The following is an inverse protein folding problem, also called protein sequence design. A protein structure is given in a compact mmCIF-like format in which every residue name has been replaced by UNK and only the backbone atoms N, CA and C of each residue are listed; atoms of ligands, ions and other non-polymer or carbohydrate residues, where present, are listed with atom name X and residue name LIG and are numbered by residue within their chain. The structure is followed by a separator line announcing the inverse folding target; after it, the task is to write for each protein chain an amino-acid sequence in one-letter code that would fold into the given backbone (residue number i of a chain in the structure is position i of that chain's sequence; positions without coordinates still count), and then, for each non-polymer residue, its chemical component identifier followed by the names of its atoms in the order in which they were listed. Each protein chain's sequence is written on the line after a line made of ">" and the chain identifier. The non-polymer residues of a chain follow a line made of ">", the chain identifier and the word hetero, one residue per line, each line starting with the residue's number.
data_IF_660502603361
#
_entry.id   IF_660502603361
#
_cell.length_a   1.000
_cell.length_b   1.000
_cell.length_c   1.000
_cell.angle_alpha   90.00
_cell.angle_beta   90.00
_cell.angle_gamma   90.00
#
_symmetry.space_group_name_H-M   'P 1'
#
loop_
_entity.id
_entity.type
_entity.pdbx_description
1 polymer ?
#
# COMPACT_ATOMS: atom_id res chain seq x y z
N UNK A 1 -11.72 -5.19 17.41
CA UNK A 1 -11.08 -4.87 16.01
C UNK A 1 -12.48 -4.15 15.29
N UNK A 2 -11.95 -3.24 14.25
CA UNK A 2 -12.98 -2.59 13.93
C UNK A 2 -13.97 -3.79 13.36
N UNK A 3 -13.55 -4.84 12.85
CA UNK A 3 -14.44 -6.28 11.92
C UNK A 3 -15.31 -6.31 13.43
N UNK A 4 -14.74 -6.87 14.24
CA UNK A 4 -15.79 -6.94 15.68
C UNK A 4 -17.22 -6.10 15.96
N UNK A 5 -16.93 -4.86 16.20
CA UNK A 5 -17.77 -4.19 15.79
C UNK A 5 -18.39 -3.82 14.86
N UNK A 6 -18.35 -4.46 13.67
CA UNK A 6 -18.90 -4.25 12.37
C UNK A 6 -20.12 -6.04 12.18
N UNK A 7 -19.74 -6.43 13.58
CA UNK A 7 -20.54 -7.72 13.63
C UNK A 7 -20.24 -9.11 13.24
N UNK A 8 -18.58 -8.82 12.77
CA UNK A 8 -17.63 -10.31 11.86
C UNK A 8 -16.97 -11.20 12.96
N UNK A 9 -17.05 -11.91 12.52
CA UNK A 9 -16.23 -12.98 13.57
C UNK A 9 -14.74 -12.83 12.96
N UNK A 10 -14.15 -12.18 13.20
CA UNK A 10 -12.58 -12.31 12.98
C UNK A 10 -11.79 -13.61 13.03
N UNK A 11 -11.99 -14.40 12.17
CA UNK A 11 -11.19 -15.91 12.09
C UNK A 11 -9.44 -15.12 12.24
N UNK A 12 -8.88 -14.65 11.61
CA UNK A 12 -7.48 -14.70 11.68
C UNK A 12 -7.46 -12.87 11.14
N UNK A 13 -6.24 -12.23 11.44
CA UNK A 13 -5.85 -10.96 10.97
C UNK A 13 -4.03 -11.38 10.00
N UNK A 14 -4.20 -11.34 8.79
CA UNK A 14 -3.28 -11.27 8.28
C UNK A 14 -2.58 -10.24 7.76
N UNK A 15 -1.06 -10.09 7.27
CA UNK A 15 -0.85 -8.99 6.77
C UNK A 15 -0.85 -8.88 5.38
N UNK A 16 -0.70 -7.78 4.42
CA UNK A 16 -0.78 -7.20 3.47
C UNK A 16 -0.20 -8.40 2.36
N UNK A 17 1.29 -7.86 2.75
CA UNK A 17 2.36 -8.55 2.30
C UNK A 17 2.25 -9.92 2.01
N UNK A 18 2.23 -10.76 3.01
CA UNK A 18 2.28 -12.09 3.06
C UNK A 18 0.91 -12.11 1.93
N UNK A 19 -0.72 -12.09 2.13
CA UNK A 19 -1.69 -12.15 1.14
C UNK A 19 -1.22 -11.90 -0.17
N UNK A 20 -0.34 -10.63 -0.26
CA UNK A 20 -0.39 -10.66 -1.86
C UNK A 20 0.69 -11.86 -2.70
N UNK A 21 1.72 -12.00 -1.67
CA UNK A 21 2.84 -13.20 -2.21
C UNK A 21 1.76 -14.66 -1.98
N UNK A 22 0.96 -15.04 -1.12
CA UNK A 22 0.00 -16.12 -1.20
C UNK A 22 -0.58 -16.04 -2.64
N UNK A 23 -1.22 -14.63 -3.11
CA UNK A 23 -2.21 -14.66 -4.18
C UNK A 23 -1.33 -15.24 -5.78
N UNK A 24 -0.11 -14.29 -5.36
CA UNK A 24 0.78 -14.50 -6.37
C UNK A 24 1.76 -15.92 -6.64
N UNK A 25 2.01 -15.98 -5.66
CA UNK A 25 3.10 -17.65 -5.13
C UNK A 25 1.50 -18.83 -4.88
N UNK A 26 0.63 -19.13 -5.15
CA UNK A 26 -0.18 -20.13 -4.51
C UNK A 26 0.37 -21.81 -5.21
N UNK A 27 0.92 -21.15 -7.18
CA UNK A 27 1.07 -22.51 -8.24
C UNK A 27 2.34 -22.72 -8.12
N UNK A 28 3.73 -21.81 -7.62
CA UNK A 28 4.65 -21.95 -7.40
C UNK A 28 5.49 -22.73 -6.90
N UNK A 29 6.19 -24.53 -7.47
CA UNK A 29 6.63 -25.10 -6.94
C UNK A 29 8.27 -24.89 -5.99
N UNK A 30 8.88 -23.93 -7.12
CA UNK A 30 10.05 -23.81 -7.07
C UNK A 30 9.67 -22.72 -6.10
N UNK A 31 11.51 -22.61 -4.89
CA UNK A 31 11.69 -21.76 -3.76
C UNK A 31 11.80 -20.48 -4.47
N UNK A 32 11.63 -19.21 -4.24
CA UNK A 32 11.77 -17.76 -5.17
C UNK A 32 11.62 -17.27 -3.93
N UNK A 33 12.54 -15.77 -4.03
CA UNK A 33 12.61 -14.35 -3.91
C UNK A 33 11.67 -13.48 -4.20
N UNK A 34 11.10 -13.04 -3.38
CA UNK A 34 9.73 -12.07 -3.96
C UNK A 34 9.65 -10.64 -3.17
N UNK A 35 9.89 -9.62 -4.12
CA UNK A 35 9.26 -8.39 -3.42
C UNK A 35 7.83 -8.00 -3.77
N UNK A 36 7.27 -7.47 -2.58
CA UNK A 36 5.91 -6.95 -2.53
C UNK A 36 6.46 -5.41 -1.97
N UNK A 37 5.86 -4.85 -3.31
CA UNK A 37 5.68 -3.16 -3.08
C UNK A 37 4.10 -2.69 -3.16
N UNK A 38 3.80 -2.04 -1.90
CA UNK A 38 2.74 -1.57 -1.72
C UNK A 38 2.63 -0.14 -1.45
N UNK A 39 1.59 0.71 -2.59
CA UNK A 39 1.54 1.91 -2.46
C UNK A 39 0.54 2.33 -2.02
N UNK A 40 0.03 2.34 -0.86
CA UNK A 40 -1.51 2.74 -0.42
C UNK A 40 -1.54 4.28 -0.70
N UNK A 41 -2.70 4.83 0.33
CA UNK A 41 -3.35 6.00 0.01
C UNK A 41 -2.11 6.89 0.88
N UNK A 42 -2.01 6.58 1.81
CA UNK A 42 -0.60 7.41 2.93
C UNK A 42 0.11 6.52 3.17
N UNK A 43 0.54 5.36 2.97
CA UNK A 43 1.96 4.78 3.25
C UNK A 43 2.52 3.56 2.33
N UNK A 44 3.40 4.12 1.87
CA UNK A 44 4.75 3.28 1.07
C UNK A 44 5.43 2.02 1.68
N UNK A 45 4.90 0.74 1.54
CA UNK A 45 6.00 -0.54 2.52
C UNK A 45 6.33 -1.48 1.14
N UNK A 46 7.46 -1.94 1.84
CA UNK A 46 8.38 -3.02 0.92
C UNK A 46 8.42 -3.95 1.85
N UNK A 47 8.13 -5.07 1.20
CA UNK A 47 8.60 -6.65 1.87
C UNK A 47 9.30 -7.58 0.73
N UNK A 48 10.54 -7.62 1.48
CA UNK A 48 11.36 -9.10 0.66
C UNK A 48 10.00 -10.27 1.22
N UNK A 49 10.06 -11.32 0.79
CA UNK A 49 9.41 -12.60 0.98
C UNK A 49 10.46 -13.64 0.10
N UNK A 50 10.09 -14.67 1.16
CA UNK A 50 10.81 -16.23 0.39
C UNK A 50 9.56 -16.65 0.41
N UNK A 51 9.73 -17.93 -0.66
CA UNK A 51 8.14 -19.03 -0.92
C UNK A 51 8.92 -19.80 -1.58
N UNK A 52 8.11 -21.05 -1.11
CA UNK A 52 8.92 -22.32 -0.99
C UNK A 52 8.17 -23.47 -0.27
N UNK A 53 7.82 -24.48 -0.64
CA UNK A 53 7.20 -25.49 -0.25
C UNK A 53 5.95 -25.78 0.56
N UNK A 54 4.86 -24.27 0.36
CA UNK A 54 3.95 -23.94 0.87
C UNK A 54 4.25 -23.03 2.30
N UNK A 55 5.47 -23.29 2.33
CA UNK A 55 5.69 -21.51 3.57
C UNK A 55 6.27 -20.07 2.51
N UNK A 56 5.71 -19.75 3.51
CA UNK A 56 6.32 -17.83 3.09
C UNK A 56 6.44 -17.47 4.26
N UNK A 57 7.82 -17.20 4.06
CA UNK A 57 8.41 -16.03 5.22
C UNK A 57 8.94 -14.47 4.88
N UNK A 58 8.62 -13.79 5.82
CA UNK A 58 8.82 -12.45 5.33
C UNK A 58 10.02 -12.19 5.95
N UNK A 59 11.32 -11.87 4.90
CA UNK A 59 12.84 -11.85 5.59
C UNK A 59 12.90 -10.24 6.14
N UNK A 60 12.35 -9.38 5.37
CA UNK A 60 12.55 -8.20 5.71
C UNK A 60 11.12 -6.97 5.27
N UNK A 61 10.66 -5.81 6.11
CA UNK A 61 10.05 -4.99 5.89
C UNK A 61 10.43 -3.48 6.28
N UNK A 62 10.32 -2.70 5.21
CA UNK A 62 10.66 -1.27 5.56
C UNK A 62 9.59 -0.18 4.50
N UNK A 63 9.58 0.80 5.21
CA UNK A 63 8.46 1.71 4.43
C UNK A 63 8.30 3.59 4.91
N UNK A 64 7.80 3.78 4.23
CA UNK A 64 7.44 5.38 4.84
C UNK A 64 6.16 5.21 5.39
N UNK A 65 6.19 5.83 6.67
CA UNK A 65 4.11 5.68 6.72
C UNK A 65 3.74 7.10 6.31
N UNK A 66 4.65 8.05 5.69
CA UNK A 66 4.11 9.20 4.76
C UNK A 66 4.25 9.64 3.64
N UNK A 67 4.05 8.73 2.98
CA UNK A 67 4.49 8.62 1.06
C UNK A 67 3.28 8.09 0.71
N UNK A 68 2.41 8.25 -0.01
CA UNK A 68 1.25 7.79 -0.45
C UNK A 68 0.41 8.11 -1.47
N UNK A 69 -0.78 7.77 -2.24
CA UNK A 69 -1.95 8.31 -2.74
C UNK A 69 -2.02 9.64 -2.91
N UNK A 70 -2.63 10.13 -1.26
CA UNK A 70 -2.57 11.53 -1.14
C UNK A 70 -1.57 12.52 -1.67
N UNK A 71 0.10 12.33 -1.65
CA UNK A 71 0.99 13.29 -1.56
C UNK A 71 0.65 13.30 -3.59
N UNK A 72 0.11 12.49 -4.56
CA UNK A 72 0.15 12.69 -5.39
C UNK A 72 -1.34 13.26 -5.80
N UNK A 73 -2.07 13.16 -5.20
CA UNK A 73 -3.31 14.24 -4.88
C UNK A 73 -3.05 15.61 -4.84
N UNK A 74 -2.37 15.73 -3.47
CA UNK A 74 -2.27 17.06 -3.45
C UNK A 74 -1.23 17.49 -3.91
N UNK A 75 -0.61 17.12 -4.96
CA UNK A 75 0.49 17.58 -5.87
C UNK A 75 0.06 18.38 -7.18
N UNK A 76 -1.46 17.16 -7.35
CA UNK A 76 -1.91 17.36 -8.67
C UNK A 76 -3.17 18.93 -8.24
N UNK A 77 -3.49 18.45 -7.21
CA UNK A 77 -4.75 19.91 -6.20
C UNK A 77 -3.66 21.29 -5.85
N UNK A 78 -2.18 21.54 -6.23
CA UNK A 78 -1.63 22.33 -5.41
C UNK A 78 -1.01 22.95 -7.52
N UNK A 79 -1.00 21.86 -8.20
CA UNK A 79 -1.00 22.35 -9.64
C UNK A 79 -1.91 23.01 -10.34
N UNK A 80 -2.65 23.19 -10.19
CA UNK A 80 -4.36 23.26 -10.94
C UNK A 80 -4.83 24.81 -10.06
N UNK A 81 -4.19 24.51 -8.25
CA UNK A 81 -4.56 25.52 -7.75
C UNK A 81 -3.92 27.00 -8.40
N UNK A 82 -2.51 26.37 -8.97
CA UNK A 82 -1.40 27.59 -8.85
C UNK A 82 -2.11 27.88 -10.58
N UNK A 83 -2.57 26.95 -11.45
CA UNK A 83 -2.68 27.36 -12.87
C UNK A 83 -3.76 28.29 -12.35
N UNK A 84 -4.61 27.87 -11.97
CA UNK A 84 -5.91 28.73 -11.83
C UNK A 84 -6.16 30.30 -11.61
N UNK A 85 -4.75 30.63 -10.20
CA UNK A 85 -4.61 31.78 -9.48
C UNK A 85 -3.29 32.44 -10.52
N UNK A 86 -2.91 32.17 -11.32
CA UNK A 86 -2.16 32.30 -12.66
C UNK A 86 -3.60 33.29 -13.57
N UNK A 87 -4.14 32.71 -13.81
CA UNK A 87 -5.26 32.88 -15.21
C UNK A 87 -6.25 34.43 -14.39
N UNK A 88 -6.72 33.64 -13.48
CA UNK A 88 -8.02 34.25 -12.93
C UNK A 88 -8.10 35.44 -11.86
N UNK A 89 -6.60 35.07 -11.56
CA UNK A 89 -6.09 36.38 -10.35
C UNK A 89 -6.70 35.74 -8.60
N UNK A 90 -7.40 34.40 -8.39
CA UNK A 90 -8.16 33.83 -7.20
C UNK A 90 -7.44 32.96 -6.79
N UNK A 91 -7.08 32.69 -5.91
CA UNK A 91 -6.42 31.25 -5.36
C UNK A 91 -7.55 30.69 -4.38
N UNK A 92 -7.85 29.15 -5.31
CA UNK A 92 -8.41 28.60 -4.34
C UNK A 92 -8.39 28.00 -3.12
N UNK A 93 -6.90 28.30 -2.54
CA UNK A 93 -6.79 27.51 -0.97
C UNK A 93 -7.28 28.68 -0.24
N UNK A 94 -8.09 29.37 -0.42
CA UNK A 94 -8.16 30.00 0.63
C UNK A 94 -9.64 30.29 1.20
#
# INVERSE_FOLDING_TARGET
>A
TAGKLAGLEVLRIVNEPTMAALAYGLDQKNVSTLVVLDLGGGTFDVSIIETGDGVIEVLATNGDTRLGGNDFDRKIIEWLADSFQDKEGIDLRQ
#
